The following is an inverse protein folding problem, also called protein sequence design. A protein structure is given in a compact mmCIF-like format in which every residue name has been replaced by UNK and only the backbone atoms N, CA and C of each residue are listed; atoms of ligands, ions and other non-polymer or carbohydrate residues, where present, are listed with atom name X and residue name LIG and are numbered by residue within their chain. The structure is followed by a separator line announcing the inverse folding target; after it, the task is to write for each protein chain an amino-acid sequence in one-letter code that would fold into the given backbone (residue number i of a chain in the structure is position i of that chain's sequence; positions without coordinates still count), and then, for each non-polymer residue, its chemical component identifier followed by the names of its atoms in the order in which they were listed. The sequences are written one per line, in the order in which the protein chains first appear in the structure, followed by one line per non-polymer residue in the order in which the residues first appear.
data_IF_003166054239
#
_entry.id   IF_003166054239
#
_cell.length_a   1.000
_cell.length_b   1.000
_cell.length_c   1.000
_cell.angle_alpha   90.00
_cell.angle_beta   90.00
_cell.angle_gamma   90.00
#
_symmetry.space_group_name_H-M   'P 1'
#
loop_
_entity.id
_entity.type
_entity.pdbx_description
1 polymer ?
#
# COMPACT_ATOMS: atom_id res chain seq x y z
N UNK A 1 20.67 4.19 -7.52
CA UNK A 1 19.57 4.05 -8.19
C UNK A 1 18.25 4.71 -7.41
N UNK A 2 17.86 5.41 -7.40
CA UNK A 2 16.71 6.37 -6.79
C UNK A 2 15.29 5.25 -6.51
N UNK A 3 15.37 4.63 -5.32
CA UNK A 3 14.20 4.30 -5.30
C UNK A 3 12.73 5.30 -4.63
N UNK A 4 11.63 5.14 -5.22
CA UNK A 4 10.74 5.85 -4.25
C UNK A 4 9.36 4.96 -4.58
N UNK A 5 9.05 4.81 -3.26
CA UNK A 5 7.50 4.12 -2.45
C UNK A 5 6.54 4.69 -3.03
N UNK A 6 5.61 4.72 -3.67
CA UNK A 6 4.29 5.17 -3.70
C UNK A 6 2.67 4.48 -3.34
N UNK A 7 2.21 4.74 -2.57
CA UNK A 7 0.84 4.10 -2.55
C UNK A 7 -0.22 5.15 -2.70
N UNK A 8 -0.97 4.20 -3.36
CA UNK A 8 -2.44 4.69 -3.91
C UNK A 8 -3.54 3.60 -3.24
N UNK A 9 -4.27 4.74 -2.07
CA UNK A 9 -5.48 4.15 -1.74
C UNK A 9 -6.75 4.09 -2.64
N UNK A 10 -7.95 2.81 -2.18
CA UNK A 10 -8.80 2.45 -2.95
C UNK A 10 -9.87 3.19 -3.43
N UNK A 11 -9.87 4.61 -3.23
CA UNK A 11 -9.98 5.66 -3.77
C UNK A 11 -9.93 6.15 -4.71
N UNK A 12 -8.07 6.41 -5.11
CA UNK A 12 -7.35 7.21 -5.83
C UNK A 12 -7.15 5.60 -7.52
N UNK A 13 -7.62 4.09 -7.15
CA UNK A 13 -7.79 3.64 -8.30
C UNK A 13 -9.22 2.96 -8.13
N UNK A 14 -10.09 3.77 -8.04
CA UNK A 14 -11.84 3.30 -7.59
C UNK A 14 -11.88 2.61 -8.98
N UNK A 15 -11.83 2.93 -10.24
CA UNK A 15 -12.05 2.58 -11.23
C UNK A 15 -10.83 2.82 -12.49
N UNK A 16 -11.08 2.48 -13.69
CA UNK A 16 -10.11 2.31 -15.09
C UNK A 16 -9.73 3.79 -15.37
N UNK A 17 -10.38 4.96 -15.21
CA UNK A 17 -10.17 6.03 -15.35
C UNK A 17 -9.19 6.96 -14.75
N UNK A 18 -9.49 6.35 -12.84
CA UNK A 18 -8.61 7.01 -11.92
C UNK A 18 -6.84 5.81 -11.83
N UNK A 19 -7.18 4.71 -12.34
CA UNK A 19 -5.44 4.13 -12.54
C UNK A 19 -5.27 4.71 -13.82
N UNK A 20 -5.60 5.50 -15.31
CA UNK A 20 -5.10 6.05 -15.96
C UNK A 20 -4.44 7.20 -15.38
N UNK A 21 -4.77 7.90 -14.45
CA UNK A 21 -4.42 9.49 -13.90
C UNK A 21 -3.44 9.13 -12.93
N UNK A 22 -3.76 7.74 -12.30
CA UNK A 22 -2.22 7.39 -10.94
C UNK A 22 -1.49 7.11 -11.54
N UNK A 23 -0.95 6.39 -13.27
CA UNK A 23 -0.19 5.99 -14.11
C UNK A 23 0.24 6.80 -14.62
N UNK A 24 0.11 8.65 -14.69
CA UNK A 24 0.39 9.50 -15.13
C UNK A 24 1.13 10.10 -14.06
N UNK A 25 0.73 10.24 -12.76
CA UNK A 25 1.66 10.27 -12.00
C UNK A 25 2.62 10.09 -12.04
N UNK A 26 2.59 8.58 -11.77
CA UNK A 26 3.78 7.29 -11.42
C UNK A 26 5.00 7.97 -12.41
N UNK A 27 4.11 7.79 -14.23
CA UNK A 27 4.93 7.90 -15.37
C UNK A 27 6.06 9.28 -15.21
N UNK A 28 5.42 10.76 -14.82
CA UNK A 28 5.54 12.17 -13.86
C UNK A 28 6.64 12.37 -13.13
N UNK A 29 6.60 11.05 -12.39
CA UNK A 29 7.56 11.12 -11.44
C UNK A 29 8.90 10.49 -11.84
N UNK A 30 9.12 9.30 -12.24
CA UNK A 30 10.35 8.94 -13.12
C UNK A 30 10.52 9.67 -14.24
N UNK A 31 10.77 11.46 -14.31
CA UNK A 31 11.75 11.51 -15.11
C UNK A 31 13.43 11.56 -15.62
N UNK A 32 14.41 10.32 -14.83
CA UNK A 32 15.54 10.34 -15.12
C UNK A 32 15.55 8.66 -14.98
N UNK A 33 16.14 7.62 -15.75
CA UNK A 33 16.33 6.86 -15.83
C UNK A 33 17.12 6.32 -14.91
N UNK A 34 17.80 7.06 -13.99
CA UNK A 34 18.56 6.29 -13.16
C UNK A 34 17.14 6.01 -11.73
N UNK A 35 15.90 6.30 -11.75
CA UNK A 35 14.59 6.72 -10.76
C UNK A 35 13.95 5.35 -10.92
N UNK A 36 13.78 4.59 -9.93
CA UNK A 36 12.16 3.57 -10.20
C UNK A 36 11.41 3.65 -9.01
N UNK A 37 10.47 3.24 -9.61
CA UNK A 37 9.02 3.05 -8.71
C UNK A 37 8.59 2.39 -8.49
N UNK A 38 8.40 1.56 -7.48
CA UNK A 38 7.91 0.84 -5.90
C UNK A 38 6.39 1.30 -5.67
N UNK A 39 5.55 0.90 -6.61
CA UNK A 39 4.34 1.13 -6.47
C UNK A 39 3.26 -0.10 -4.92
N UNK A 40 2.69 0.93 -4.35
CA UNK A 40 2.11 -0.20 -3.75
C UNK A 40 0.41 0.23 -3.73
N UNK A 41 -0.17 -0.74 -4.62
CA UNK A 41 -2.30 -0.69 -4.37
C UNK A 41 -3.09 -1.49 -3.20
N UNK A 42 -3.65 -0.79 -3.24
CA UNK A 42 -4.92 -1.25 -2.60
C UNK A 42 -5.98 -1.96 -3.25
N UNK A 43 -6.97 -2.51 -2.97
CA UNK A 43 -8.02 -2.96 -3.91
C UNK A 43 -8.84 -1.62 -4.28
N UNK A 44 -9.56 -1.76 -5.60
CA UNK A 44 -10.33 -0.73 -5.89
C UNK A 44 -11.52 -0.39 -4.44
N UNK A 45 -12.33 0.84 -4.42
CA UNK A 45 -13.11 1.38 -3.68
C UNK A 45 -14.12 0.25 -4.10
N UNK A 46 -14.36 0.06 -2.72
CA UNK A 46 -15.87 -1.21 -2.40
C UNK A 46 -15.61 -2.65 -2.56
N UNK A 47 -14.56 -3.09 -3.09
CA UNK A 47 -14.36 -4.43 -3.26
C UNK A 47 -13.75 -5.29 -2.08
N UNK A 48 -12.82 -4.61 -1.47
CA UNK A 48 -13.30 -5.68 -0.16
C UNK A 48 -14.19 -5.54 1.20
N UNK A 49 -14.71 -4.75 1.35
CA UNK A 49 -16.22 -4.51 1.94
C UNK A 49 -17.04 -4.88 0.97
N UNK A 50 -17.11 -5.62 0.09
CA UNK A 50 -18.31 -6.43 -1.09
C UNK A 50 -18.07 -7.69 -0.48
N UNK A 51 -16.18 -8.13 -0.57
CA UNK A 51 -16.29 -9.25 -0.59
C UNK A 51 -16.68 -9.79 1.02
N UNK A 52 -16.26 -9.07 2.06
CA UNK A 52 -16.64 -9.06 3.46
C UNK A 52 -18.12 -9.68 3.94
N UNK A 53 -18.84 -8.31 2.99
CA UNK A 53 -20.28 -8.43 2.90
C UNK A 53 -20.78 -10.04 2.40
N UNK A 54 -20.15 -10.35 1.20
CA UNK A 54 -20.37 -11.61 1.07
C UNK A 54 -20.20 -13.14 1.85
N UNK A 55 -18.98 -13.13 2.42
CA UNK A 55 -18.65 -13.48 3.37
C UNK A 55 -19.55 -13.57 4.90
N UNK A 56 -19.65 -12.74 5.15
CA UNK A 56 -20.73 -12.46 6.42
C UNK A 56 -22.14 -13.34 6.39
N UNK A 57 -22.67 -13.47 4.90
CA UNK A 57 -23.63 -14.52 5.13
C UNK A 57 -23.36 -16.21 5.40
N UNK A 58 -21.69 -16.80 5.49
CA UNK A 58 -21.32 -17.79 5.35
C UNK A 58 -21.10 -18.39 7.03
N UNK A 59 -21.08 -16.99 7.83
CA UNK A 59 -20.63 -16.98 8.88
C UNK A 59 -19.32 -17.86 9.59
N UNK A 60 -18.44 -17.31 8.52
CA UNK A 60 -17.36 -18.38 8.61
C UNK A 60 -16.30 -17.44 9.55
N UNK A 61 -15.38 -18.06 10.18
CA UNK A 61 -14.06 -17.49 11.12
C UNK A 61 -13.62 -16.94 9.99
N UNK A 62 -13.00 -15.45 10.52
CA UNK A 62 -12.37 -14.11 10.36
C UNK A 62 -10.60 -14.53 10.33
N UNK A 63 -10.79 -15.87 11.61
CA UNK A 63 -8.64 -16.45 11.51
C UNK A 63 -9.29 -17.77 10.51
N UNK A 64 -10.01 -17.73 9.38
CA UNK A 64 -9.48 -18.90 8.73
C UNK A 64 -8.75 -18.41 6.90
N UNK A 65 -7.88 -19.03 6.78
CA UNK A 65 -6.49 -18.59 5.85
C UNK A 65 -7.26 -18.42 4.97
N UNK A 66 -8.29 -19.13 4.26
CA UNK A 66 -9.14 -19.18 2.71
C UNK A 66 -9.85 -17.31 3.02
N UNK A 67 -10.20 -16.85 4.23
CA UNK A 67 -10.56 -16.07 4.27
C UNK A 67 -9.82 -14.40 3.59
N UNK A 68 -8.61 -14.65 4.25
CA UNK A 68 -7.30 -13.58 3.65
C UNK A 68 -6.68 -13.85 2.42
N UNK A 69 -6.98 -15.17 1.78
CA UNK A 69 -6.46 -15.68 0.41
C UNK A 69 -7.36 -14.69 -0.37
N UNK A 70 -8.95 -14.73 -0.29
CA UNK A 70 -10.34 -14.52 -1.05
C UNK A 70 -10.13 -12.62 -0.90
N UNK A 71 -9.89 -12.30 0.18
CA UNK A 71 -9.74 -10.82 0.58
C UNK A 71 -8.51 -10.25 -0.24
N UNK A 72 -7.38 -11.15 -0.52
CA UNK A 72 -6.14 -10.25 -1.17
C UNK A 72 -6.61 -10.22 -2.75
N UNK A 73 -7.76 -10.47 -3.44
CA UNK A 73 -7.77 -10.99 -4.74
C UNK A 73 -8.00 -9.48 -5.08
N UNK A 74 -8.67 -8.30 -4.11
CA UNK A 74 -9.23 -6.75 -4.55
C UNK A 74 -7.73 -6.52 -4.99
N UNK A 75 -6.68 -6.72 -4.06
CA UNK A 75 -5.28 -5.91 -4.78
C UNK A 75 -4.97 -6.89 -5.63
N UNK A 76 -4.96 -7.58 -6.09
CA UNK A 76 -4.01 -8.66 -7.36
C UNK A 76 -4.64 -8.40 -8.17
N UNK A 77 -5.95 -7.86 -8.56
CA UNK A 77 -6.71 -7.85 -9.73
C UNK A 77 -6.32 -5.73 -9.96
N UNK A 78 -6.33 -5.01 -8.80
CA UNK A 78 -5.78 -3.28 -9.03
C UNK A 78 -4.26 -3.09 -9.81
N UNK A 79 -3.40 -3.89 -9.12
CA UNK A 79 -2.26 -3.89 -9.32
C UNK A 79 -1.72 -4.89 -10.42
N UNK A 80 -2.71 -5.71 -10.81
CA UNK A 80 -2.07 -6.34 -12.50
C UNK A 80 -2.86 -5.35 -13.42
N UNK A 81 -3.80 -4.48 -13.27
CA UNK A 81 -4.70 -3.76 -14.45
C UNK A 81 -3.53 -2.20 -14.39
N UNK A 82 -3.08 -1.84 -13.17
CA UNK A 82 -2.47 -0.92 -13.31
C UNK A 82 -0.73 -1.33 -14.23
N UNK A 83 -0.12 -2.45 -13.98
CA UNK A 83 0.77 -2.79 -14.69
C UNK A 83 0.33 -2.81 -16.51
N UNK A 84 -0.95 -3.13 -16.72
CA UNK A 84 -1.12 -3.61 -18.00
C UNK A 84 -1.06 -1.52 -18.79
N UNK A 85 -1.94 -1.15 -17.80
CA UNK A 85 -1.79 0.55 -18.06
C UNK A 85 -0.42 1.28 -18.65
N UNK A 86 0.39 1.03 -17.40
CA UNK A 86 1.84 1.61 -17.23
C UNK A 86 2.45 0.75 -18.78
N UNK A 87 2.48 -0.12 -18.62
CA UNK A 87 3.21 -1.33 -20.08
C UNK A 87 2.47 -0.40 -21.52
N UNK A 88 1.54 -0.41 -21.66
CA UNK A 88 0.77 0.28 -22.53
C UNK A 88 1.41 1.97 -22.73
N UNK A 89 1.59 2.64 -21.48
CA UNK A 89 2.15 3.94 -21.33
C UNK A 89 3.65 3.92 -21.88
N UNK A 90 4.46 2.47 -22.46
CA UNK A 90 6.03 2.55 -22.33
C UNK A 90 6.59 2.15 -21.03
N UNK A 91 5.99 2.38 -20.34
CA UNK A 91 6.96 1.51 -18.95
C UNK A 91 7.31 0.34 -18.97
N UNK A 92 8.39 -0.08 -18.53
CA UNK A 92 8.90 -1.42 -18.39
C UNK A 92 7.93 -1.59 -16.88
N UNK A 93 6.93 -2.41 -16.48
CA UNK A 93 6.33 -2.73 -15.48
C UNK A 93 6.01 -3.69 -15.45
N UNK A 94 5.74 -4.43 -13.67
CA UNK A 94 5.12 -5.31 -13.33
C UNK A 94 4.42 -5.40 -12.22
N UNK A 95 3.82 -6.15 -12.61
CA UNK A 95 2.78 -6.21 -11.03
C UNK A 95 3.75 -7.65 -10.42
N UNK A 96 3.42 -7.54 -8.85
CA UNK A 96 3.87 -8.38 -7.99
C UNK A 96 2.87 -8.44 -6.65
N UNK A 97 2.64 -9.95 -6.41
CA UNK A 97 2.13 -10.18 -4.61
C UNK A 97 2.82 -10.52 -3.83
N UNK A 98 2.25 -10.43 -2.93
CA UNK A 98 3.24 -10.83 -1.31
C UNK A 98 4.02 -11.84 -1.00
N UNK A 99 3.41 -12.92 -2.30
CA UNK A 99 4.25 -14.46 -2.14
C UNK A 99 5.43 -13.89 -3.21
N UNK A 100 5.39 -13.55 -4.46
CA UNK A 100 6.62 -13.20 -5.57
C UNK A 100 7.65 -12.56 -4.90
N UNK A 101 7.57 -11.70 -4.19
CA UNK A 101 8.23 -10.87 -3.16
C UNK A 101 8.53 -10.91 -2.08
N UNK A 102 8.55 -12.51 -1.61
CA UNK A 102 8.21 -13.13 0.27
C UNK A 102 7.97 -11.70 0.87
N UNK A 103 6.88 -11.17 1.20
CA UNK A 103 6.46 -10.59 2.59
C UNK A 103 6.25 -11.48 3.68
N UNK A 104 7.35 -11.94 4.62
CA UNK A 104 7.13 -12.87 5.45
C UNK A 104 6.32 -12.57 6.57
N UNK A 105 5.21 -13.19 7.25
CA UNK A 105 3.97 -12.70 7.77
C UNK A 105 4.07 -13.51 9.16
N UNK A 106 3.47 -13.13 10.01
CA UNK A 106 3.03 -14.53 11.27
C UNK A 106 1.82 -15.17 10.85
N UNK A 107 1.43 -15.89 11.51
CA UNK A 107 -0.01 -16.58 10.73
C UNK A 107 -1.27 -16.23 11.73
N UNK A 108 -1.33 -15.30 12.04
CA UNK A 108 -2.74 -14.26 12.91
C UNK A 108 -3.59 -13.67 11.12
N UNK A 109 -4.14 -14.59 11.11
CA UNK A 109 -5.29 -14.20 9.74
C UNK A 109 -5.91 -13.12 10.06
N UNK A 110 -6.24 -12.46 8.76
CA UNK A 110 -7.24 -11.23 9.32
C UNK A 110 -6.50 -9.81 9.73
N UNK A 111 -4.96 -9.99 10.54
CA UNK A 111 -4.37 -9.09 10.80
C UNK A 111 -2.86 -9.50 11.22
N UNK A 112 -2.55 -10.00 10.48
CA UNK A 112 -0.49 -10.42 10.33
C UNK A 112 0.05 -9.17 10.30
N UNK A 113 1.52 -9.51 10.95
CA UNK A 113 2.62 -8.90 11.17
C UNK A 113 3.40 -9.39 10.17
N UNK A 114 4.00 -7.73 9.60
CA UNK A 114 5.38 -8.72 8.46
C UNK A 114 6.56 -8.76 9.21
N UNK A 115 7.11 -9.88 9.41
CA UNK A 115 7.99 -10.50 10.04
C UNK A 115 9.63 -9.80 9.13
N UNK A 116 9.70 -10.11 7.53
CA UNK A 116 10.58 -9.89 6.90
C UNK A 116 10.05 -9.49 5.63
N UNK A 117 11.02 -9.17 4.97
CA UNK A 117 10.66 -8.79 3.37
C UNK A 117 12.04 -9.21 2.79
N UNK A 118 11.80 -10.17 1.38
CA UNK A 118 12.82 -9.93 0.38
C UNK A 118 13.69 -8.97 -0.48
N UNK A 119 13.85 -7.68 0.29
CA UNK A 119 14.79 -6.76 -0.50
C UNK A 119 15.15 -7.13 -1.73
N UNK A 120 16.31 -8.49 -1.52
CA UNK A 120 17.14 -8.70 -2.70
C UNK A 120 16.50 -8.83 -4.41
N UNK A 121 15.84 -9.57 -4.11
CA UNK A 121 14.16 -10.09 -5.04
C UNK A 121 13.73 -9.02 -5.88
N UNK A 122 12.83 -7.46 -4.72
CA UNK A 122 12.89 -6.39 -5.48
C UNK A 122 14.17 -5.71 -6.18
N UNK A 123 15.49 -5.55 -5.54
CA UNK A 123 16.57 -5.28 -6.64
C UNK A 123 17.08 -5.77 -7.92
N UNK A 124 17.01 -7.18 -7.97
CA UNK A 124 16.78 -7.79 -9.07
C UNK A 124 15.81 -7.23 -9.92
N UNK A 125 14.85 -7.59 -9.62
CA UNK A 125 13.65 -7.00 -10.28
C UNK A 125 13.57 -6.06 -10.97
N UNK A 126 14.15 -4.66 -10.35
CA UNK A 126 14.48 -3.14 -11.11
C UNK A 126 15.52 -2.97 -12.04
N UNK A 127 16.44 -4.20 -12.28
CA UNK A 127 17.44 -4.66 -13.41
C UNK A 127 16.85 -4.52 -14.50
N UNK A 128 15.50 -4.74 -14.92
CA UNK A 128 14.31 -5.09 -15.59
C UNK A 128 13.30 -4.73 -15.71
N UNK A 129 12.86 -3.57 -14.97
CA UNK A 129 11.50 -3.20 -14.70
C UNK A 129 11.96 -1.98 -14.37
N UNK A 130 11.49 -0.87 -14.32
CA UNK A 130 11.01 0.97 -14.32
C UNK A 130 9.95 0.77 -13.26
N UNK A 131 8.83 0.05 -13.09
CA UNK A 131 7.94 0.22 -11.97
C UNK A 131 7.58 -1.79 -11.62
N UNK A 132 7.46 -1.30 -10.39
CA UNK A 132 7.30 -2.77 -10.11
C UNK A 132 5.57 -1.74 -8.99
N UNK A 133 5.11 -3.26 -9.39
CA UNK A 133 3.27 -2.49 -8.55
C UNK A 133 3.40 -3.59 -7.86
N UNK A 134 3.36 -3.51 -6.27
CA UNK A 134 3.08 -4.47 -5.25
C UNK A 134 1.42 -4.69 -5.06
N UNK A 135 0.52 -6.02 -4.80
CA UNK A 135 -0.53 -5.99 -4.42
C UNK A 135 -0.24 -5.59 -2.48
N UNK A 136 -0.58 -4.54 -2.19
CA UNK A 136 -1.05 -4.10 -0.50
C UNK A 136 -1.47 -5.03 -0.05
N UNK A 137 -1.49 -4.96 1.51
CA UNK A 137 -2.40 -5.72 2.61
C UNK A 137 -2.30 -7.18 2.51
N UNK A 138 -0.97 -7.89 1.91
CA UNK A 138 -0.95 -9.23 2.07
C UNK A 138 0.26 -9.14 2.14
N UNK A 139 0.43 -10.97 2.77
CA UNK A 139 2.02 -11.31 2.87
C UNK A 139 1.45 -12.61 2.68
N UNK A 140 3.00 -13.68 2.89
CA UNK A 140 2.32 -14.85 3.25
C UNK A 140 3.74 -15.49 4.64
N UNK A 141 2.56 -16.74 5.15
CA UNK A 141 2.45 -17.10 6.18
C UNK A 141 3.89 -18.38 6.09
N UNK A 142 4.21 -18.89 6.84
CA UNK A 142 5.50 -19.50 7.03
C UNK A 142 4.77 -21.34 6.48
N UNK A 143 3.78 -21.03 6.33
CA UNK A 143 3.19 -22.57 6.01
C UNK A 143 2.56 -22.13 4.33
N UNK A 144 3.29 -21.06 4.06
CA UNK A 144 2.67 -20.94 2.79
C UNK A 144 1.11 -20.46 2.48
N UNK A 145 0.49 -19.86 2.95
CA UNK A 145 -0.70 -19.03 3.24
C UNK A 145 -0.93 -17.80 3.23
N UNK A 146 -1.94 -17.25 2.22
CA UNK A 146 -1.71 -15.46 2.16
C UNK A 146 -2.12 -15.20 3.20
N UNK A 147 -1.66 -14.41 3.93
CA UNK A 147 -2.15 -13.58 5.26
C UNK A 147 -2.64 -12.37 4.63
N UNK A 148 -3.27 -11.64 5.52
CA UNK A 148 -3.77 -10.16 5.40
C UNK A 148 -3.52 -9.09 6.51
N UNK A 149 -2.64 -8.01 6.36
CA UNK A 149 -2.65 -7.00 7.64
C UNK A 149 -3.62 -6.17 8.04
N UNK A 150 -4.71 -6.38 7.95
CA UNK A 150 -5.62 -5.80 8.47
C UNK A 150 -6.20 -4.32 8.51
N UNK A 151 -6.76 -3.17 8.74
CA UNK A 151 -6.79 -1.99 8.99
C UNK A 151 -5.34 -1.28 8.23
N UNK A 152 -5.57 -0.58 7.54
CA UNK A 152 -4.40 0.60 7.31
C UNK A 152 -3.08 -0.35 6.40
N UNK A 153 -3.56 -1.83 6.01
CA UNK A 153 -2.37 -2.74 6.12
C UNK A 153 -1.66 -2.41 4.44
N UNK A 154 -2.38 -1.60 3.72
CA UNK A 154 -1.43 -0.98 2.34
C UNK A 154 -0.57 -0.08 2.52
N UNK A 155 -0.80 0.99 4.13
CA UNK A 155 0.16 1.71 4.14
C UNK A 155 1.36 1.40 4.87
N UNK A 156 0.98 0.27 6.26
CA UNK A 156 1.90 -0.88 6.66
C UNK A 156 2.54 -1.31 5.74
N UNK A 157 2.32 -1.90 4.34
CA UNK A 157 3.28 -2.50 3.36
C UNK A 157 4.22 -1.62 2.37
N UNK A 158 3.63 -0.58 2.34
CA UNK A 158 4.40 0.64 1.56
C UNK A 158 5.37 1.35 2.63
N UNK A 159 5.37 0.97 3.22
CA UNK A 159 6.25 1.92 4.56
C UNK A 159 7.23 0.88 4.97
N UNK A 160 6.85 -0.87 5.00
CA UNK A 160 7.51 -1.73 5.01
C UNK A 160 8.36 -2.32 4.32
N UNK A 161 7.55 -1.70 2.92
CA UNK A 161 8.41 -2.29 1.16
C UNK A 161 9.58 -1.02 1.56
N UNK A 162 9.26 0.29 1.87
CA UNK A 162 10.38 1.41 1.54
C UNK A 162 11.44 1.20 2.92
N UNK A 163 11.25 0.54 3.71
CA UNK A 163 12.37 0.55 4.27
C UNK A 163 13.10 -0.21 4.08
N UNK A 164 12.51 -1.87 3.56
CA UNK A 164 13.34 -3.13 3.16
C UNK A 164 14.44 -2.69 1.81
N UNK A 165 14.00 -1.81 1.58
CA UNK A 165 14.67 -1.79 0.20
C UNK A 165 15.68 -0.21 -0.05
N UNK A 166 15.21 0.42 1.38
CA UNK A 166 16.39 1.79 1.79
C UNK A 166 15.86 2.88 1.20
N UNK A 167 14.44 3.17 1.02
CA UNK A 167 13.72 3.93 -0.69
C UNK A 167 14.26 5.65 -0.06
N UNK A 168 14.05 6.03 -1.04
CA UNK A 168 14.54 7.91 -1.13
C UNK A 168 13.65 8.58 -0.29
N UNK A 169 12.58 7.60 -0.44
CA UNK A 169 11.17 8.55 -0.40
C UNK A 169 9.83 7.82 -0.08
N UNK A 170 9.35 7.84 0.58
CA UNK A 170 7.83 7.11 0.62
C UNK A 170 6.70 8.08 0.63
N UNK A 171 6.02 7.90 -0.50
CA UNK A 171 5.24 8.86 -0.51
C UNK A 171 3.07 8.10 -0.51
N UNK A 172 2.16 8.74 0.34
CA UNK A 172 1.09 7.92 0.45
C UNK A 172 0.34 8.93 0.20
N UNK A 173 -0.41 8.65 -1.34
CA UNK A 173 -1.73 9.25 -2.19
C UNK A 173 -2.54 8.76 -0.97
N UNK A 174 -3.47 9.65 -1.08
CA UNK A 174 -4.87 9.41 -0.32
C UNK A 174 -5.91 10.80 -1.12
N UNK A 175 -7.03 10.89 -0.62
CA UNK A 175 -8.16 11.37 -1.15
C UNK A 175 -7.99 12.82 -0.36
N UNK A 176 -7.73 13.08 0.43
CA UNK A 176 -7.36 14.68 1.20
C UNK A 176 -6.29 15.20 0.95
N UNK A 177 -6.11 16.39 1.09
CA UNK A 177 -5.29 17.37 0.65
C UNK A 177 -4.06 17.16 1.29
N UNK A 178 -4.14 16.34 2.68
CA UNK A 178 -3.23 16.69 3.61
C UNK A 178 -3.41 16.42 5.09
N UNK A 179 -2.33 16.50 5.88
CA UNK A 179 -3.11 16.51 7.09
C UNK A 179 -2.83 17.81 7.42
N UNK A 180 -4.01 18.39 8.41
CA UNK A 180 -4.19 19.86 8.88
C UNK A 180 -4.89 19.84 10.34
N UNK A 181 -4.43 20.62 10.93
CA UNK A 181 -4.73 20.96 12.55
C UNK A 181 -6.41 20.87 12.78
N UNK A 182 -7.02 21.06 12.37
CA UNK A 182 -8.34 19.64 12.48
C UNK A 182 -9.50 19.40 11.46
N UNK A 183 -10.45 19.27 11.33
CA UNK A 183 -10.90 18.76 10.04
C UNK A 183 -11.53 19.65 9.07
N UNK A 184 -10.81 20.27 8.64
CA UNK A 184 -11.73 21.27 7.68
C UNK A 184 -13.41 21.23 6.77
N UNK A 185 -13.45 20.19 7.08
CA UNK A 185 -15.14 19.87 6.79
C UNK A 185 -15.86 20.57 8.03
N UNK A 186 -15.53 20.60 9.46
CA UNK A 186 -16.30 20.76 11.29
C UNK A 186 -15.47 22.23 11.06
N UNK A 187 -14.12 22.61 10.74
CA UNK A 187 -13.79 23.62 11.10
C UNK A 187 -12.66 24.78 9.71
N UNK A 188 -13.46 25.45 9.78
CA UNK A 188 -12.98 26.02 8.14
C UNK A 188 -12.00 27.29 8.88
N UNK A 189 -11.59 27.55 9.48
CA UNK A 189 -9.99 27.96 9.93
C UNK A 189 -8.67 27.36 10.21
N UNK A 190 -9.21 25.48 10.29
CA UNK A 190 -8.18 24.12 9.81
C UNK A 190 -6.97 24.57 9.03
N UNK A 191 -5.82 24.52 8.87
CA UNK A 191 -4.49 24.68 8.38
C UNK A 191 -4.10 23.29 8.08
N UNK A 192 -3.26 23.48 7.08
CA UNK A 192 -2.79 22.40 6.66
C UNK A 192 -1.38 22.50 7.36
N UNK A 193 -1.07 21.05 7.65
CA UNK A 193 -0.07 21.39 8.23
C UNK A 193 1.52 20.73 7.07
N UNK A 194 2.52 21.10 6.61
CA UNK A 194 3.47 21.24 5.84
C UNK A 194 4.40 19.87 6.07
N UNK A 195 4.61 20.34 7.79
CA UNK A 195 5.78 19.31 8.33
C UNK A 195 5.17 18.82 9.46
N UNK A 196 5.17 17.19 9.97
CA UNK A 196 4.66 17.05 11.38
C UNK A 196 6.00 15.62 11.91
N UNK A 197 6.05 15.72 12.63
CA UNK A 197 7.34 15.17 13.53
C UNK A 197 5.49 13.47 14.10
N UNK A 198 6.56 12.36 13.74
CA UNK A 198 6.24 11.33 13.74
C UNK A 198 5.22 10.76 15.28
N UNK A 199 5.53 11.27 16.62
CA UNK A 199 5.03 11.64 17.87
C UNK A 199 3.95 12.75 17.48
N UNK A 200 3.16 13.71 17.04
CA UNK A 200 2.35 14.27 16.10
C UNK A 200 1.65 13.82 15.61
N UNK A 201 2.16 13.07 14.67
CA UNK A 201 1.18 12.20 13.85
C UNK A 201 0.64 11.13 14.59
N UNK A 202 1.46 10.64 15.06
CA UNK A 202 0.91 8.90 15.92
C UNK A 202 -0.37 9.59 17.12
N UNK A 203 -0.09 10.86 17.59
CA UNK A 203 -1.08 11.41 18.53
C UNK A 203 -2.34 11.88 17.74
N UNK A 204 -2.41 12.15 17.05
CA UNK A 204 -3.24 12.61 15.92
C UNK A 204 -3.92 11.65 15.62
N UNK A 205 -3.68 10.52 15.32
CA UNK A 205 -3.74 9.32 14.60
C UNK A 205 -4.56 8.29 15.57
N UNK A 206 -4.11 8.46 16.96
CA UNK A 206 -4.59 7.89 18.18
C UNK A 206 -6.07 8.81 18.91
N UNK A 207 -5.87 9.71 18.44
CA UNK A 207 -7.33 10.88 18.60
C UNK A 207 -7.94 10.84 17.94
N UNK A 208 -7.81 10.00 16.61
CA UNK A 208 -9.52 9.75 15.46
C UNK A 208 -8.89 10.38 14.85
N UNK A 209 -7.88 10.93 13.67
CA UNK A 209 -7.41 11.44 12.72
C UNK A 209 -7.43 10.14 11.88
N UNK A 210 -7.82 9.76 10.55
CA UNK A 210 -7.78 8.97 9.47
C UNK A 210 -7.06 9.44 8.79
N UNK A 211 -6.28 9.93 8.61
CA UNK A 211 -4.99 10.50 7.42
C UNK A 211 -4.29 9.13 7.60
N UNK A 212 -3.64 8.53 8.26
CA UNK A 212 -2.62 7.39 8.17
C UNK A 212 -3.22 6.65 9.11
N UNK A 213 -3.01 5.50 9.08
CA UNK A 213 -2.82 4.43 10.57
C UNK A 213 -2.14 4.74 11.50
N UNK A 214 -2.03 4.43 12.75
CA UNK A 214 -0.84 4.37 13.35
C UNK A 214 0.11 3.40 13.28
N UNK A 215 0.02 2.16 13.07
CA UNK A 215 0.75 0.88 12.98
C UNK A 215 1.87 1.28 11.30
N UNK A 216 1.06 2.06 10.52
CA UNK A 216 2.44 2.47 9.42
C UNK A 216 3.20 3.68 9.86
N UNK A 217 2.81 4.76 11.11
CA UNK A 217 3.73 5.88 11.41
C UNK A 217 4.69 5.05 12.69
N UNK A 218 4.18 4.15 13.28
CA UNK A 218 5.50 3.90 14.66
C UNK A 218 6.20 2.82 13.25
N UNK A 219 5.87 1.80 12.54
CA UNK A 219 6.51 1.62 11.22
C UNK A 219 7.87 2.19 10.53
N UNK A 220 7.29 3.95 10.22
CA UNK A 220 7.78 4.61 9.31
C UNK A 220 9.01 5.01 10.86
N UNK A 221 8.47 5.40 11.93
CA UNK A 221 9.50 6.09 12.93
C UNK A 221 10.09 5.52 13.50
N UNK A 222 9.69 3.72 13.51
CA UNK A 222 11.15 2.87 13.91
C UNK A 222 12.44 3.16 13.14
N UNK A 223 11.96 2.98 11.43
CA UNK A 223 12.88 2.55 10.65
C UNK A 223 13.52 4.37 10.29
N UNK A 224 12.89 5.28 10.76
CA UNK A 224 13.33 6.64 10.32
C UNK A 224 13.00 6.67 8.30
N UNK A 225 11.46 6.62 8.11
CA UNK A 225 11.27 6.21 6.71
C UNK A 225 10.16 7.89 6.16
#
# INVERSE_FOLDING_TARGET
MLINVMKFGGTSVANLNRIKKVAQIIKKKLINKNQKALVVLSAMSGVTNNLVEEFSRLQIDINDPEYDSILSTGEQYSSSLMSLVLSKSGLKSRSLLGWQIPIETDSNYSRARIKKINSKRILELFRKFDVLIVAGFQGISDDDRITTLGRGGSDTSAVALATSVKADLCEIYTDVEGIFTSDPRIVRSAKKIKNITYEEILEMSSSGSKVLHPRSVELAMKYGI
#
